data_IF_565209164724
#
_entry.id   IF_565209164724
#
_cell.length_a   1.000
_cell.length_b   1.000
_cell.length_c   1.000
_cell.angle_alpha   90.00
_cell.angle_beta   90.00
_cell.angle_gamma   90.00
#
_symmetry.space_group_name_H-M   'P 1'
#
loop_
_entity.id
_entity.type
_entity.pdbx_description
1 polymer ?
#
# COMPACT_ATOMS: atom_id res chain seq x y z
N UNK A 1 52.55 -13.63 -44.14
CA UNK A 1 52.30 -15.36 -45.58
C UNK A 1 52.04 -15.98 -43.72
N UNK A 2 51.13 -16.99 -44.47
CA UNK A 2 49.71 -17.31 -45.55
C UNK A 2 48.25 -17.22 -44.52
N UNK A 3 47.50 -16.41 -45.31
CA UNK A 3 46.61 -16.65 -46.70
C UNK A 3 45.75 -18.27 -46.71
N UNK A 4 44.38 -18.05 -46.32
CA UNK A 4 43.40 -18.88 -46.99
C UNK A 4 42.13 -18.91 -45.93
N UNK A 5 40.97 -17.92 -46.01
CA UNK A 5 40.14 -17.93 -47.36
C UNK A 5 38.69 -19.09 -47.42
N UNK A 6 37.68 -18.53 -47.55
CA UNK A 6 36.27 -19.16 -47.96
C UNK A 6 35.23 -20.56 -47.25
N UNK A 7 34.24 -20.46 -47.34
CA UNK A 7 33.15 -19.99 -47.97
C UNK A 7 31.97 -19.82 -47.78
N UNK A 8 31.00 -18.98 -48.08
CA UNK A 8 29.58 -18.71 -47.90
C UNK A 8 28.91 -19.46 -47.23
N UNK A 9 27.31 -19.35 -46.59
CA UNK A 9 26.09 -19.51 -46.89
C UNK A 9 24.95 -18.69 -46.30
N UNK A 10 24.30 -18.38 -47.67
CA UNK A 10 23.27 -17.12 -48.02
C UNK A 10 21.61 -18.48 -47.64
N UNK A 11 20.70 -17.82 -46.75
CA UNK A 11 19.64 -18.05 -47.67
C UNK A 11 18.55 -17.36 -45.88
N UNK A 12 17.34 -17.01 -46.26
CA UNK A 12 16.38 -16.33 -46.87
C UNK A 12 15.67 -15.78 -46.42
N UNK A 13 15.11 -14.42 -47.08
CA UNK A 13 13.63 -13.42 -46.23
C UNK A 13 12.44 -14.54 -46.95
N UNK A 14 11.35 -14.19 -45.82
CA UNK A 14 9.93 -14.54 -46.07
C UNK A 14 9.45 -13.44 -45.70
N UNK A 15 8.67 -12.89 -46.42
CA UNK A 15 7.80 -11.30 -46.03
C UNK A 15 6.37 -11.89 -46.71
N UNK A 16 5.15 -11.23 -45.72
CA UNK A 16 3.90 -10.94 -45.92
C UNK A 16 3.12 -12.38 -46.97
N UNK A 17 1.79 -11.97 -47.00
CA UNK A 17 0.98 -11.02 -46.67
C UNK A 17 -0.65 -11.21 -45.60
N UNK A 18 -1.21 -10.06 -45.60
CA UNK A 18 -2.67 -9.99 -45.39
C UNK A 18 -3.56 -10.39 -45.62
N UNK A 19 -4.64 -10.25 -45.56
CA UNK A 19 -5.41 -10.58 -46.24
C UNK A 19 -6.80 -10.38 -45.26
N UNK A 20 -7.83 -9.07 -45.91
CA UNK A 20 -9.46 -8.50 -45.26
C UNK A 20 -10.51 -9.46 -45.76
N UNK A 21 -11.49 -9.51 -45.18
CA UNK A 21 -12.70 -9.42 -45.30
C UNK A 21 -13.91 -9.64 -44.68
N UNK A 22 -14.96 -9.82 -44.40
CA UNK A 22 -15.82 -8.63 -44.95
C UNK A 22 -17.24 -8.65 -44.30
N UNK A 23 -18.19 -8.31 -43.92
CA UNK A 23 -19.64 -8.02 -43.40
C UNK A 23 -20.41 -9.15 -43.63
N UNK A 24 -21.18 -9.14 -42.96
CA UNK A 24 -22.39 -9.83 -43.15
C UNK A 24 -23.18 -9.48 -41.77
N UNK A 25 -24.30 -8.63 -42.06
CA UNK A 25 -25.34 -8.21 -41.60
C UNK A 25 -26.91 -9.52 -42.34
N UNK A 26 -27.66 -10.05 -40.98
CA UNK A 26 -28.96 -10.37 -41.75
C UNK A 26 -29.64 -10.93 -40.63
N UNK A 27 -30.59 -9.94 -39.98
CA UNK A 27 -32.03 -10.62 -40.42
C UNK A 27 -32.68 -11.68 -39.78
N UNK A 28 -33.98 -10.85 -39.04
CA UNK A 28 -34.99 -11.89 -38.05
C UNK A 28 -35.73 -12.00 -39.21
N UNK A 29 -36.32 -13.47 -39.10
CA UNK A 29 -38.01 -13.37 -38.88
C UNK A 29 -38.20 -14.43 -37.88
N UNK A 30 -39.41 -13.46 -36.57
CA UNK A 30 -41.06 -13.08 -36.81
C UNK A 30 -41.50 -14.68 -36.80
N UNK A 31 -42.62 -15.14 -36.44
CA UNK A 31 -43.93 -15.81 -36.00
C UNK A 31 -43.70 -16.67 -34.54
N UNK A 32 -45.13 -16.33 -33.47
CA UNK A 32 -45.92 -15.40 -33.59
C UNK A 32 -46.89 -16.55 -32.77
N UNK A 33 -48.02 -16.10 -32.13
CA UNK A 33 -49.13 -16.11 -31.20
C UNK A 33 -49.69 -17.36 -30.36
N UNK A 34 -50.33 -17.86 -30.24
CA UNK A 34 -51.50 -17.17 -29.12
C UNK A 34 -51.75 -18.35 -27.61
N UNK A 35 -52.29 -17.70 -26.34
CA UNK A 35 -53.39 -16.78 -26.44
C UNK A 35 -53.42 -16.63 -24.57
N UNK A 36 -53.75 -16.10 -23.57
CA UNK A 36 -55.05 -15.42 -23.61
C UNK A 36 -55.90 -16.57 -22.80
N UNK A 37 -56.25 -15.67 -21.00
CA UNK A 37 -57.42 -15.91 -21.00
C UNK A 37 -57.47 -14.87 -19.43
N UNK A 38 -58.00 -14.39 -19.54
CA UNK A 38 -58.40 -12.70 -18.48
C UNK A 38 -59.61 -13.52 -18.20
N UNK A 39 -59.64 -13.13 -16.43
CA UNK A 39 -60.95 -12.99 -15.75
C UNK A 39 -60.60 -12.02 -14.65
N UNK A 40 -61.64 -11.15 -14.25
CA UNK A 40 -61.19 -10.00 -13.04
C UNK A 40 -62.73 -10.50 -12.07
N UNK A 41 -62.93 -9.16 -11.29
CA UNK A 41 -62.40 -8.67 -10.00
C UNK A 41 -62.56 -9.25 -8.75
N UNK A 42 -62.49 -8.82 -7.31
CA UNK A 42 -62.80 -8.69 -6.08
C UNK A 42 -63.81 -9.37 -5.37
N UNK A 43 -63.78 -8.91 -4.27
CA UNK A 43 -63.23 -7.74 -3.08
C UNK A 43 -62.97 -8.75 -1.79
N UNK A 44 -62.32 -7.12 -0.74
CA UNK A 44 -62.60 -6.72 0.59
C UNK A 44 -62.05 -7.58 1.70
N UNK A 45 -60.88 -7.06 2.56
CA UNK A 45 -61.00 -6.74 3.98
C UNK A 45 -59.81 -6.74 4.61
N UNK A 46 -59.56 -5.65 5.02
CA UNK A 46 -58.74 -5.51 6.11
C UNK A 46 -57.19 -5.38 6.58
N UNK A 47 -56.59 -4.20 6.42
CA UNK A 47 -55.31 -3.57 6.98
C UNK A 47 -54.96 -4.26 8.21
N UNK A 48 -53.74 -4.49 8.51
CA UNK A 48 -53.25 -4.87 9.95
C UNK A 48 -51.96 -4.29 9.93
N UNK A 49 -51.92 -3.05 10.51
CA UNK A 49 -50.77 -2.61 10.97
C UNK A 49 -49.95 -3.23 11.94
N UNK A 50 -48.65 -4.06 11.30
CA UNK A 50 -48.31 -4.56 12.27
C UNK A 50 -47.12 -3.35 12.94
N UNK A 51 -47.23 -3.11 14.26
CA UNK A 51 -46.85 -1.63 15.26
C UNK A 51 -45.24 -2.31 15.66
N UNK A 52 -44.52 -1.22 14.95
CA UNK A 52 -43.05 -1.56 15.88
C UNK A 52 -43.24 -1.50 17.18
N UNK A 53 -43.22 -2.53 17.71
CA UNK A 53 -42.99 -2.70 19.71
C UNK A 53 -42.16 -2.70 20.09
N UNK A 54 -41.13 -1.69 20.63
CA UNK A 54 -40.79 -1.56 21.82
C UNK A 54 -40.67 -2.66 22.79
N UNK A 55 -39.77 -3.33 23.35
CA UNK A 55 -39.54 -4.20 24.58
C UNK A 55 -38.08 -3.70 24.82
N UNK A 56 -38.06 -2.45 26.23
CA UNK A 56 -37.04 -2.52 26.81
C UNK A 56 -37.12 -3.42 27.99
N UNK A 57 -36.61 -4.44 28.06
CA UNK A 57 -36.36 -4.54 29.85
C UNK A 57 -34.90 -5.34 29.70
N UNK A 58 -33.64 -4.67 30.24
CA UNK A 58 -32.79 -4.79 31.08
C UNK A 58 -32.01 -6.19 31.65
N UNK A 59 -30.95 -6.01 31.32
CA UNK A 59 -29.67 -6.98 32.26
C UNK A 59 -29.69 -7.97 32.90
N UNK A 60 -29.12 -8.97 32.51
CA UNK A 60 -28.06 -9.42 33.15
C UNK A 60 -26.89 -9.86 32.44
N UNK A 61 -26.02 -9.79 33.23
CA UNK A 61 -24.22 -9.93 32.59
C UNK A 61 -23.21 -9.28 32.06
N UNK A 62 -23.29 -8.19 32.48
CA UNK A 62 -21.99 -7.24 32.47
C UNK A 62 -20.86 -8.05 32.84
N UNK A 63 -19.89 -8.12 31.54
CA UNK A 63 -18.82 -7.82 31.80
C UNK A 63 -18.43 -5.94 31.49
N UNK A 64 -18.32 -5.91 33.26
CA UNK A 64 -17.51 -4.75 33.60
C UNK A 64 -16.56 -4.67 32.68
N UNK A 65 -16.26 -4.08 31.22
CA UNK A 65 -15.04 -3.77 30.99
C UNK A 65 -14.31 -2.79 32.03
N UNK A 66 -13.55 -3.04 33.20
CA UNK A 66 -13.59 -2.33 33.86
C UNK A 66 -12.46 -1.04 32.69
N UNK A 67 -12.42 0.52 32.88
CA UNK A 67 -11.81 1.33 32.08
C UNK A 67 -10.58 0.84 32.71
N UNK A 68 -10.00 -0.61 31.83
CA UNK A 68 -8.36 0.07 31.71
C UNK A 68 -7.89 1.04 31.15
N UNK A 69 -7.00 2.30 31.68
CA UNK A 69 -6.07 2.59 31.18
C UNK A 69 -5.23 2.21 29.95
N UNK A 70 -6.33 1.66 29.05
CA UNK A 70 -5.18 1.28 27.69
C UNK A 70 -4.77 1.48 26.61
N UNK A 71 -3.81 2.35 26.86
CA UNK A 71 -2.97 2.52 26.19
C UNK A 71 -2.86 2.56 24.58
N UNK A 72 -3.53 3.12 23.86
CA UNK A 72 -3.46 2.79 22.81
C UNK A 72 -2.18 2.47 21.75
N UNK A 73 -2.59 1.45 21.08
CA UNK A 73 -1.23 0.65 20.57
C UNK A 73 -0.75 1.63 19.26
N UNK A 74 0.44 1.44 19.41
CA UNK A 74 1.36 1.97 18.17
C UNK A 74 1.21 1.70 16.67
N UNK A 75 0.19 1.64 15.88
CA UNK A 75 0.32 1.39 14.69
C UNK A 75 1.20 1.37 13.91
N UNK A 76 1.28 0.25 13.13
CA UNK A 76 2.94 -0.56 12.15
C UNK A 76 2.15 -0.65 10.70
N UNK A 77 2.81 0.11 9.71
CA UNK A 77 2.08 -0.49 8.41
C UNK A 77 3.79 -0.56 7.64
N UNK A 78 3.89 -1.46 7.08
CA UNK A 78 5.42 -1.59 6.63
C UNK A 78 5.17 -2.70 5.18
N UNK A 79 5.73 -2.37 4.16
CA UNK A 79 5.94 -3.08 3.14
C UNK A 79 7.13 -3.67 2.79
N UNK A 80 7.15 -4.72 2.38
CA UNK A 80 8.49 -5.15 2.13
C UNK A 80 9.06 -5.96 0.65
N UNK A 81 9.73 -5.82 0.27
CA UNK A 81 10.26 -6.10 -1.24
C UNK A 81 11.19 -6.78 -0.86
N UNK A 82 11.86 -7.21 0.18
CA UNK A 82 13.15 -8.13 0.22
C UNK A 82 12.69 -9.81 0.37
N UNK A 83 11.39 -10.10 1.43
CA UNK A 83 11.36 -10.87 1.91
C UNK A 83 10.84 -12.05 1.07
N UNK A 84 10.25 -11.82 -0.45
CA UNK A 84 9.88 -12.76 -1.43
C UNK A 84 9.93 -11.80 -2.86
N UNK A 85 10.53 -12.66 -3.72
CA UNK A 85 11.09 -12.19 -5.07
C UNK A 85 9.80 -12.16 -6.00
N UNK A 86 8.81 -12.45 -5.74
CA UNK A 86 7.31 -12.64 -6.73
C UNK A 86 6.58 -11.59 -6.50
N UNK A 87 6.52 -11.44 -5.28
CA UNK A 87 5.42 -10.85 -4.59
C UNK A 87 6.11 -9.25 -3.28
N UNK A 88 5.25 -8.48 -3.45
CA UNK A 88 5.49 -7.08 -2.37
C UNK A 88 4.65 -7.19 -1.44
N UNK A 89 4.92 -7.69 -0.07
CA UNK A 89 4.78 -8.10 1.51
C UNK A 89 4.13 -6.64 1.81
N UNK A 90 2.83 -6.25 2.15
CA UNK A 90 1.64 -5.32 3.34
C UNK A 90 1.78 -6.26 4.37
N UNK A 91 2.03 -5.36 5.35
CA UNK A 91 2.09 -5.90 6.67
C UNK A 91 1.36 -4.46 7.76
N UNK A 92 0.59 -5.19 8.23
CA UNK A 92 -0.43 -4.26 9.20
C UNK A 92 -0.20 -4.94 10.73
N UNK A 93 -0.04 -3.99 11.79
CA UNK A 93 -0.31 -4.50 13.16
C UNK A 93 -0.73 -3.10 13.85
N UNK A 94 -1.55 -3.29 14.71
CA UNK A 94 -2.17 -2.45 15.61
C UNK A 94 -3.08 -3.22 16.45
N UNK A 95 -2.69 -3.21 18.03
CA UNK A 95 -3.80 -3.75 19.17
C UNK A 95 -4.15 -5.21 18.38
N UNK A 96 -4.82 -5.85 18.94
CA UNK A 96 -6.15 -6.52 19.15
C UNK A 96 -7.79 -6.39 18.24
N UNK A 97 -7.12 -5.47 17.90
CA UNK A 97 -8.81 -5.05 17.17
C UNK A 97 -8.05 -4.67 15.49
N UNK A 98 -9.01 -5.74 14.76
CA UNK A 98 -8.31 -4.89 13.59
C UNK A 98 -10.31 -5.24 12.77
N UNK A 99 -10.44 -3.77 12.67
CA UNK A 99 -11.58 -3.28 12.23
C UNK A 99 -11.91 -3.62 10.53
N UNK A 100 -12.19 -4.81 10.66
CA UNK A 100 -12.49 -5.04 8.80
C UNK A 100 -11.36 -5.74 8.11
N UNK A 101 -10.67 -6.85 9.00
CA UNK A 101 -9.65 -7.06 7.97
C UNK A 101 -10.04 -7.10 6.29
N UNK A 102 -11.11 -7.72 5.92
CA UNK A 102 -11.85 -7.44 4.90
C UNK A 102 -12.27 -6.35 3.83
N UNK A 103 -12.19 -5.16 4.89
CA UNK A 103 -12.05 -4.18 3.95
C UNK A 103 -10.92 -3.73 3.67
N UNK A 104 -9.85 -4.08 4.31
CA UNK A 104 -8.41 -3.45 4.07
C UNK A 104 -8.36 -4.28 2.79
N UNK A 105 -8.37 -5.64 2.83
CA UNK A 105 -8.35 -6.35 2.08
C UNK A 105 -9.17 -6.00 0.48
N UNK A 106 -10.13 -5.60 0.19
CA UNK A 106 -11.38 -4.69 -0.36
C UNK A 106 -10.66 -3.76 -0.86
N UNK A 107 -9.92 -2.65 -0.35
CA UNK A 107 -9.48 -1.63 -0.36
C UNK A 107 -8.01 -2.01 -1.15
N UNK A 108 -7.50 -3.14 -0.54
CA UNK A 108 -5.83 -3.45 -1.65
C UNK A 108 -6.81 -4.18 -3.28
N UNK A 109 -7.74 -4.68 -2.88
CA UNK A 109 -8.73 -5.09 -4.18
C UNK A 109 -9.20 -3.85 -5.16
N UNK A 110 -9.66 -3.22 -4.68
CA UNK A 110 -9.84 -1.87 -5.11
C UNK A 110 -8.77 -0.71 -6.14
N UNK A 111 -7.53 -0.63 -5.32
CA UNK A 111 -6.15 -0.58 -5.98
C UNK A 111 -6.00 -1.21 -7.17
N UNK A 112 -6.28 -2.61 -7.72
CA UNK A 112 -6.24 -3.02 -9.19
C UNK A 112 -4.99 -4.21 -8.50
N UNK A 113 -5.18 -4.62 -7.01
CA UNK A 113 -4.01 -5.29 -6.55
C UNK A 113 -4.74 -6.77 -6.59
N UNK A 114 -3.79 -7.86 -6.86
CA UNK A 114 -3.93 -9.58 -6.41
C UNK A 114 -3.47 -9.70 -5.20
N UNK A 115 -4.32 -10.04 -4.41
CA UNK A 115 -3.88 -10.72 -2.91
C UNK A 115 -3.74 -12.35 -3.13
N UNK A 116 -2.49 -12.69 -3.02
CA UNK A 116 -2.10 -14.16 -3.84
C UNK A 116 -2.71 -15.23 -2.13
N UNK A 117 -2.12 -14.41 -1.14
CA UNK A 117 -1.51 -15.20 0.35
C UNK A 117 -1.92 -13.99 1.51
N UNK A 118 -2.57 -14.41 2.35
CA UNK A 118 -3.00 -13.65 3.46
C UNK A 118 -2.73 -14.36 5.13
N UNK A 119 -1.47 -13.61 5.90
CA UNK A 119 -1.54 -14.77 7.12
C UNK A 119 -2.06 -13.73 8.21
N UNK A 120 -2.74 -13.68 9.25
CA UNK A 120 -2.74 -13.36 10.18
C UNK A 120 -2.32 -13.91 11.42
N UNK A 121 -1.23 -13.34 12.19
CA UNK A 121 -0.74 -13.76 13.38
C UNK A 121 -1.26 -12.57 14.85
N UNK A 122 -1.35 -13.46 15.54
CA UNK A 122 -1.95 -12.77 16.91
C UNK A 122 -1.09 -12.90 18.03
N UNK A 123 -0.04 -12.28 18.56
CA UNK A 123 0.55 -12.41 19.50
C UNK A 123 0.49 -11.44 20.83
N UNK A 124 0.49 -12.20 21.79
CA UNK A 124 -0.15 -11.76 23.02
C UNK A 124 -1.68 -10.67 22.95
N UNK A 125 -0.85 -9.40 22.76
CA UNK A 125 -2.32 -7.82 22.29
C UNK A 125 -2.31 -7.46 20.92
N UNK A 126 -1.11 -8.00 19.93
CA UNK A 126 -0.93 -6.98 19.11
C UNK A 126 -1.52 -8.65 17.98
N UNK A 127 -2.23 -7.77 16.82
CA UNK A 127 -2.22 -9.04 15.76
C UNK A 127 -1.50 -8.19 14.45
N UNK A 128 -0.44 -8.96 14.22
CA UNK A 128 0.21 -8.47 12.71
C UNK A 128 -0.63 -9.33 11.74
N UNK A 129 -1.14 -8.78 10.48
CA UNK A 129 -1.43 -9.48 9.21
C UNK A 129 -0.60 -8.53 8.08
N UNK A 130 0.11 -10.02 7.63
CA UNK A 130 0.67 -9.95 6.17
C UNK A 130 -0.46 -10.38 4.90
N UNK A 131 -0.14 -9.06 4.32
CA UNK A 131 -0.63 -9.54 2.73
C UNK A 131 0.60 -9.73 1.32
N UNK A 132 0.64 -10.92 1.11
CA UNK A 132 1.34 -10.44 -0.20
C UNK A 132 0.27 -9.99 -1.55
N UNK A 133 1.15 -8.96 -2.30
CA UNK A 133 0.67 -8.32 -3.04
C UNK A 133 1.31 -8.64 -4.59
N UNK A 134 0.50 -8.69 -5.38
CA UNK A 134 0.72 -8.61 -6.97
C UNK A 134 -0.14 -7.23 -7.87
N UNK A 135 0.59 -7.14 -8.97
CA UNK A 135 -0.43 -6.20 -9.67
C UNK A 135 -0.30 -6.59 -11.32
N UNK A 136 -1.29 -7.11 -11.76
CA UNK A 136 -1.10 -7.64 -12.95
C UNK A 136 -0.08 -9.08 -13.06
N UNK A 137 -0.28 -9.84 -11.73
CA UNK A 137 0.85 -11.16 -12.01
C UNK A 137 2.06 -10.55 -11.65
N UNK A 138 2.47 -9.61 -11.38
CA UNK A 138 3.87 -8.89 -11.47
C UNK A 138 4.14 -9.10 -10.06
N UNK A 139 5.51 -8.81 -9.23
CA UNK A 139 5.69 -8.01 -7.86
C UNK A 139 5.46 -6.37 -8.43
N UNK A 140 5.39 -5.75 -6.88
CA UNK A 140 4.75 -4.26 -6.89
C UNK A 140 5.75 -3.71 -7.07
N UNK A 141 6.82 -2.71 -8.18
CA UNK A 141 7.93 -1.64 -7.63
C UNK A 141 7.79 -0.42 -7.96
N UNK A 142 6.68 -0.08 -8.34
CA UNK A 142 6.50 1.11 -8.68
C UNK A 142 6.36 2.40 -7.68
N UNK A 143 7.15 3.48 -7.37
CA UNK A 143 6.88 3.96 -5.93
C UNK A 143 5.58 4.67 -5.80
N UNK A 144 4.85 5.19 -6.83
CA UNK A 144 3.66 5.62 -6.55
C UNK A 144 2.53 5.11 -6.25
N UNK A 145 2.76 3.38 -6.59
CA UNK A 145 2.26 2.82 -6.43
C UNK A 145 2.02 1.99 -5.08
N UNK A 146 3.72 2.25 -4.44
CA UNK A 146 3.59 1.74 -2.92
C UNK A 146 3.35 2.53 -1.86
N UNK A 147 3.09 4.09 -2.45
CA UNK A 147 2.92 5.22 -1.63
C UNK A 147 1.51 4.97 -1.43
N UNK A 148 0.76 5.06 -2.67
CA UNK A 148 -0.70 4.80 -2.66
C UNK A 148 -1.02 3.84 -2.16
N UNK A 149 -0.29 2.39 -1.82
CA UNK A 149 -0.97 1.32 -0.86
C UNK A 149 -0.67 1.57 0.53
N UNK A 150 0.44 2.04 0.95
CA UNK A 150 0.55 2.73 2.61
C UNK A 150 -0.45 3.59 2.72
N UNK A 151 -0.72 4.68 2.06
CA UNK A 151 -1.41 5.61 2.30
C UNK A 151 -3.09 5.14 2.37
N UNK A 152 -3.25 4.39 1.27
CA UNK A 152 -4.31 3.13 1.62
C UNK A 152 -5.08 2.15 2.69
N UNK A 153 -3.77 1.40 2.89
CA UNK A 153 -3.94 0.85 4.87
C UNK A 153 -4.03 1.63 5.68
N UNK A 154 -3.27 2.62 5.66
CA UNK A 154 -3.32 3.83 6.97
C UNK A 154 -4.63 4.23 7.01
N UNK A 155 -5.29 4.86 5.86
CA UNK A 155 -6.70 5.30 5.87
C UNK A 155 -7.90 4.30 6.32
N UNK A 156 -7.79 3.21 5.71
CA UNK A 156 -8.25 1.95 6.77
C UNK A 156 -8.30 1.99 7.89
N UNK A 157 -7.32 1.64 8.40
CA UNK A 157 -6.82 1.72 10.24
C UNK A 157 -7.53 3.03 10.53
N UNK A 158 -7.16 3.88 9.87
CA UNK A 158 -7.87 5.29 10.99
C UNK A 158 -9.49 5.05 10.91
N UNK A 159 -9.99 4.73 9.74
CA UNK A 159 -10.98 4.99 9.35
C UNK A 159 -12.08 4.05 10.65
N UNK A 160 -11.73 2.89 10.89
CA UNK A 160 -12.37 1.79 11.61
C UNK A 160 -11.71 1.79 13.53
N UNK A 161 -10.21 2.40 13.04
CA UNK A 161 -9.17 2.89 14.94
C UNK A 161 -9.02 4.22 14.71
N UNK A 162 -10.36 5.35 14.76
CA UNK A 162 -10.37 6.73 14.96
C UNK A 162 -9.30 7.23 16.14
N UNK A 163 -9.22 6.54 16.95
CA UNK A 163 -8.17 6.77 18.39
C UNK A 163 -6.61 6.40 17.64
N UNK A 164 -6.51 5.72 16.97
CA UNK A 164 -5.08 5.38 16.40
C UNK A 164 -4.24 6.80 15.96
N UNK A 165 -5.45 7.70 15.23
CA UNK A 165 -5.19 9.13 14.66
C UNK A 165 -4.04 9.64 15.51
N UNK A 166 -4.40 9.68 16.79
CA UNK A 166 -3.27 10.93 17.90
C UNK A 166 -1.93 9.56 18.03
N UNK A 167 -1.50 8.46 17.62
CA UNK A 167 -0.26 8.18 17.73
C UNK A 167 0.41 7.99 16.16
N UNK A 168 -0.48 8.31 15.36
CA UNK A 168 0.31 8.51 13.54
C UNK A 168 -0.03 9.71 12.81
N UNK A 169 1.80 9.84 12.30
CA UNK A 169 2.04 11.15 11.35
C UNK A 169 0.48 12.19 11.04
N UNK A 170 0.19 10.59 10.17
CA UNK A 170 -0.64 10.48 9.03
C UNK A 170 -2.28 10.72 9.93
N UNK A 171 -2.47 10.99 11.44
CA UNK A 171 -3.07 11.39 11.91
C UNK A 171 -3.59 13.05 11.57
N UNK A 172 -2.66 13.51 11.49
CA UNK A 172 -3.14 14.75 11.22
C UNK A 172 -3.39 15.18 9.47
N UNK A 173 -3.60 14.54 8.85
CA UNK A 173 -4.04 14.25 7.17
C UNK A 173 -4.99 13.88 7.43
N UNK A 174 -5.55 12.31 7.89
CA UNK A 174 -6.26 11.88 7.36
C UNK A 174 -7.25 11.36 9.24
N UNK A 175 -6.76 11.77 9.98
CA UNK A 175 -7.23 11.76 11.34
C UNK A 175 -8.62 12.42 11.94
N UNK A 176 -9.22 11.99 12.58
CA UNK A 176 -10.04 12.89 13.13
C UNK A 176 -9.50 13.87 14.30
N UNK A 177 -8.16 13.13 14.95
CA UNK A 177 -8.06 14.19 15.60
C UNK A 177 -6.75 14.17 15.51
N UNK A 178 -5.41 15.39 15.73
CA UNK A 178 -4.32 14.91 15.34
C UNK A 178 -3.27 14.83 16.16
N UNK A 179 -2.11 14.17 15.78
CA UNK A 179 -0.88 13.42 16.81
C UNK A 179 -1.41 14.70 18.49
N UNK A 180 -0.78 14.00 19.40
CA UNK A 180 -0.70 14.96 20.41
C UNK A 180 0.80 15.47 21.01
N UNK A 181 1.69 14.59 20.16
CA UNK A 181 3.07 15.12 19.80
C UNK A 181 3.17 15.81 18.53
N UNK A 182 3.71 16.91 18.34
CA UNK A 182 3.64 17.74 17.19
C UNK A 182 4.92 17.25 16.79
N UNK A 183 5.02 16.63 15.68
CA UNK A 183 6.36 15.83 14.78
C UNK A 183 6.94 16.44 14.07
N UNK A 184 7.52 17.98 14.81
CA UNK A 184 7.82 18.72 14.24
C UNK A 184 9.41 18.98 14.92
N UNK A 185 9.50 18.72 16.48
CA UNK A 185 10.40 19.23 17.26
C UNK A 185 10.99 18.29 18.22
N UNK A 186 11.17 16.73 17.99
CA UNK A 186 11.78 16.00 18.58
C UNK A 186 12.24 14.76 17.87
N UNK A 187 12.07 14.44 16.56
CA UNK A 187 12.00 13.63 15.70
C UNK A 187 13.86 13.78 15.07
N UNK A 188 14.86 13.70 15.09
CA UNK A 188 15.97 14.17 14.36
C UNK A 188 16.19 13.37 13.02
N UNK A 189 16.37 13.57 12.21
CA UNK A 189 16.44 12.67 10.69
C UNK A 189 17.86 11.88 11.16
N UNK A 190 17.60 10.78 10.78
CA UNK A 190 19.03 9.84 10.90
C UNK A 190 19.23 9.67 9.67
N UNK A 191 20.19 9.43 8.74
CA UNK A 191 20.95 8.74 7.76
C UNK A 191 21.67 7.98 7.88
N UNK A 192 21.81 6.76 7.02
CA UNK A 192 23.51 5.87 7.60
C UNK A 192 23.39 5.20 6.10
N UNK A 193 24.63 4.30 5.66
CA UNK A 193 24.79 4.04 4.66
C UNK A 193 25.38 2.76 5.38
N UNK A 194 25.21 1.69 5.40
CA UNK A 194 26.05 0.19 5.15
C UNK A 194 26.86 -0.72 4.18
N UNK A 195 27.24 -1.47 4.48
CA UNK A 195 27.89 -2.51 3.61
C UNK A 195 26.32 -3.90 3.14
N UNK A 196 26.07 -4.02 2.33
CA UNK A 196 24.86 -4.86 2.06
C UNK A 196 25.63 -6.17 0.97
N UNK A 197 26.82 -6.42 1.08
CA UNK A 197 27.46 -7.21 0.23
C UNK A 197 28.30 -6.67 -1.18
N UNK A 198 28.61 -7.31 -2.23
CA UNK A 198 29.57 -7.02 -3.32
C UNK A 198 28.77 -5.58 -4.48
N UNK A 199 27.39 -5.98 -4.93
CA UNK A 199 26.83 -5.48 -5.31
C UNK A 199 25.91 -4.71 -5.00
N UNK A 200 25.54 -4.41 -3.67
CA UNK A 200 24.58 -3.27 -3.39
C UNK A 200 24.95 -2.85 -1.28
N UNK A 201 24.50 -1.77 -1.81
CA UNK A 201 24.32 -1.08 -0.22
C UNK A 201 23.54 -1.06 0.36
N UNK A 202 23.23 -0.97 2.33
CA UNK A 202 22.06 -1.07 2.81
C UNK A 202 22.01 1.08 2.91
N UNK A 203 20.76 1.72 2.65
CA UNK A 203 20.73 2.89 3.07
C UNK A 203 19.63 2.83 3.94
N UNK A 204 19.83 3.03 5.48
CA UNK A 204 18.54 3.27 6.46
C UNK A 204 18.33 4.64 6.43
N UNK A 205 17.04 4.97 6.76
CA UNK A 205 16.73 6.19 6.79
C UNK A 205 15.61 6.23 8.12
N UNK A 206 15.72 7.45 9.12
CA UNK A 206 14.60 7.43 10.14
C UNK A 206 14.81 8.73 10.03
N UNK A 207 13.50 9.23 10.09
CA UNK A 207 12.98 11.07 9.98
C UNK A 207 11.26 10.73 10.30
N UNK A 208 10.89 11.89 10.54
CA UNK A 208 9.53 11.90 10.84
C UNK A 208 8.78 11.91 9.18
N UNK A 209 7.59 11.33 9.78
CA UNK A 209 6.69 10.43 8.49
C UNK A 209 5.65 11.56 8.13
N UNK A 210 5.56 11.28 6.89
CA UNK A 210 4.18 12.38 6.13
C UNK A 210 4.01 11.62 4.76
N UNK A 211 3.12 12.10 4.30
CA UNK A 211 2.46 11.82 3.24
C UNK A 211 3.22 11.70 2.00
N UNK A 212 3.88 11.13 0.73
CA UNK A 212 4.73 11.99 -0.15
C UNK A 212 6.27 11.79 0.07
N UNK A 213 6.46 11.27 1.34
CA UNK A 213 7.78 11.28 2.16
C UNK A 213 8.60 10.16 1.14
N UNK A 214 8.14 8.82 0.89
CA UNK A 214 8.70 7.78 0.04
C UNK A 214 9.06 8.32 -1.24
N UNK A 215 8.06 9.11 -2.07
CA UNK A 215 8.82 9.50 -3.23
C UNK A 215 10.05 11.02 -3.42
N UNK A 216 10.09 11.86 -2.29
CA UNK A 216 10.67 12.34 -2.13
C UNK A 216 11.93 11.74 -1.67
N UNK A 217 12.21 10.76 -1.09
CA UNK A 217 13.50 10.07 -0.62
C UNK A 217 13.99 9.07 -1.63
N UNK A 218 13.18 8.69 -2.56
CA UNK A 218 13.30 7.84 -4.13
C UNK A 218 13.69 9.01 -4.88
N UNK A 219 13.28 10.11 -5.28
CA UNK A 219 13.48 10.82 -6.08
C UNK A 219 14.79 11.31 -6.01
N UNK A 220 15.63 11.75 -4.53
CA UNK A 220 16.85 12.44 -4.19
C UNK A 220 17.78 10.92 -4.62
N UNK A 221 17.20 9.63 -4.29
CA UNK A 221 18.35 8.74 -4.77
C UNK A 221 18.37 8.51 -6.15
N UNK A 222 17.58 8.81 -6.57
CA UNK A 222 17.61 8.80 -8.77
C UNK A 222 18.24 9.55 -9.05
N UNK A 223 17.92 11.05 -8.36
CA UNK A 223 18.46 12.30 -8.87
C UNK A 223 20.20 12.22 -8.71
N UNK A 224 20.80 11.61 -7.60
CA UNK A 224 21.87 10.98 -7.43
C UNK A 224 22.43 10.05 -8.21
N UNK A 225 21.81 10.04 -9.08
CA UNK A 225 22.11 8.20 -10.47
C UNK A 225 22.54 7.31 -9.35
N UNK A 226 21.64 6.99 -7.87
CA UNK A 226 21.48 5.55 -7.71
C UNK A 226 20.54 4.99 -7.79
N UNK A 227 20.58 3.42 -7.83
CA UNK A 227 19.17 2.80 -8.43
C UNK A 227 19.02 2.11 -6.88
N UNK A 228 17.62 2.32 -6.62
CA UNK A 228 16.91 1.35 -5.90
C UNK A 228 16.55 0.35 -6.20
N UNK A 229 17.16 -1.05 -5.55
CA UNK A 229 16.99 -2.44 -5.99
C UNK A 229 15.73 -3.18 -5.71
N UNK A 230 15.18 -2.67 -3.79
CA UNK A 230 14.04 -3.26 -2.94
C UNK A 230 14.47 -2.14 -1.89
N UNK A 231 13.20 -2.06 -1.16
CA UNK A 231 12.90 -1.53 0.03
C UNK A 231 12.01 -2.53 1.15
N UNK A 232 12.59 -1.86 2.13
CA UNK A 232 11.53 -1.95 3.43
C UNK A 232 11.31 -0.55 4.10
N UNK A 233 9.73 -0.31 3.54
CA UNK A 233 9.12 1.07 4.18
C UNK A 233 8.55 1.15 4.86
N UNK A 234 8.72 1.80 6.03
CA UNK A 234 7.93 1.24 7.34
C UNK A 234 7.88 2.66 8.33
N UNK A 235 6.61 2.51 8.38
CA UNK A 235 5.36 3.36 9.28
C UNK A 235 5.13 2.99 11.05
N UNK A 236 6.22 3.53 11.62
CA UNK A 236 5.85 3.44 13.55
C UNK A 236 5.56 4.36 13.95
N UNK A 237 3.90 4.64 13.98
CA UNK A 237 3.68 5.61 14.45
C UNK A 237 3.95 6.86 13.99
N UNK A 238 4.84 8.08 14.58
CA UNK A 238 5.04 9.48 13.82
C UNK A 238 6.73 9.59 13.29
N UNK A 239 7.08 7.77 13.40
CA UNK A 239 8.39 7.84 12.87
C UNK A 239 8.27 7.07 11.17
N UNK A 240 8.85 7.36 10.00
CA UNK A 240 9.52 6.33 8.93
C UNK A 240 10.60 5.84 9.52
N UNK A 241 10.93 4.21 9.02
CA UNK A 241 12.20 3.67 8.84
C UNK A 241 12.39 2.90 8.04
N UNK A 242 12.51 3.72 6.76
CA UNK A 242 12.97 3.27 5.94
C UNK A 242 14.00 2.48 5.55
N UNK A 243 14.53 1.12 4.90
CA UNK A 243 15.72 0.62 4.06
C UNK A 243 15.30 0.25 2.90
N UNK A 244 16.72 1.10 1.81
CA UNK A 244 16.94 0.68 0.80
C UNK A 244 17.88 -0.08 0.67
N UNK A 245 17.95 -0.65 -0.65
CA UNK A 245 18.99 -1.93 -1.03
C UNK A 245 19.08 -0.84 -2.42
N UNK A 246 20.86 -0.41 -2.40
CA UNK A 246 20.41 0.96 -3.46
C UNK A 246 22.35 0.11 -3.91
N UNK A 247 22.40 0.22 -5.37
CA UNK A 247 23.43 0.33 -5.89
C UNK A 247 23.96 1.24 -6.91
N UNK A 248 25.12 1.59 -7.38
CA UNK A 248 25.36 2.51 -8.32
C UNK A 248 26.16 1.63 -9.18
N UNK A 249 25.91 1.73 -10.75
CA UNK A 249 26.24 0.56 -11.94
C UNK A 249 26.17 -0.95 -11.55
N UNK A 250 25.33 -1.48 -10.46
CA UNK A 250 25.36 -2.76 -10.42
C UNK A 250 26.38 -2.85 -8.87
N UNK A 251 26.80 -2.28 -8.79
CA UNK A 251 28.13 -2.39 -7.60
C UNK A 251 27.77 -1.17 -6.52
N UNK A 252 28.14 -1.75 -5.24
CA UNK A 252 28.38 -0.98 -3.99
C UNK A 252 28.89 0.35 -4.12
N UNK A 253 27.68 1.35 -3.12
CA UNK A 253 28.42 2.61 -3.14
C UNK A 253 29.45 2.46 -2.38
N UNK A 254 30.87 3.55 -3.12
CA UNK A 254 31.73 4.13 -2.50
C UNK A 254 31.71 4.83 -1.76
N UNK A 255 32.53 5.21 -0.74
CA UNK A 255 32.79 6.31 0.53
C UNK A 255 31.90 7.85 -0.04
N UNK A 256 32.73 8.26 -0.98
CA UNK A 256 32.26 9.05 -1.52
C UNK A 256 30.89 9.55 -1.84
N UNK A 257 30.27 8.47 -2.94
CA UNK A 257 28.91 8.58 -3.27
C UNK A 257 28.04 8.67 -1.87
N UNK A 258 28.23 7.46 -0.90
CA UNK A 258 27.44 7.85 0.15
C UNK A 258 27.87 8.62 1.05
N UNK A 259 28.62 9.82 1.39
CA UNK A 259 28.87 10.91 1.85
C UNK A 259 27.51 12.10 0.92
N UNK A 260 27.53 12.01 -0.26
CA UNK A 260 26.54 12.78 -1.06
C UNK A 260 25.51 12.42 -0.80
N UNK A 261 25.00 10.86 -1.10
CA UNK A 261 23.74 10.74 -0.42
C UNK A 261 23.03 11.20 0.55
N UNK A 262 23.97 10.74 2.02
CA UNK A 262 23.70 10.93 3.01
C UNK A 262 23.52 12.58 3.35
N UNK A 263 24.42 13.56 2.53
CA UNK A 263 24.08 14.93 2.59
C UNK A 263 23.31 15.49 1.81
N UNK A 264 22.92 15.03 0.97
CA UNK A 264 21.54 15.49 0.19
C UNK A 264 20.07 14.98 0.73
N UNK A 265 19.98 13.60 1.74
CA UNK A 265 19.01 12.95 2.19
C UNK A 265 18.99 14.01 4.18
N UNK A 266 19.92 14.52 4.09
CA UNK A 266 19.86 15.29 5.54
C UNK A 266 19.24 16.28 4.81
N UNK A 267 19.96 17.11 3.70
CA UNK A 267 19.37 18.85 3.57
C UNK A 267 17.92 18.52 3.18
N UNK A 268 17.54 17.40 1.98
CA UNK A 268 16.01 17.92 1.89
C UNK A 268 14.98 17.40 2.44
N UNK A 269 15.47 16.12 3.70
CA UNK A 269 14.42 15.95 4.87
C UNK A 269 14.51 16.76 6.06
N UNK A 270 15.17 17.72 5.94
CA UNK A 270 15.72 18.62 7.46
C UNK A 270 14.31 19.37 6.82
N UNK A 271 13.13 19.16 8.23
CA UNK A 271 12.21 20.44 7.94
C UNK A 271 12.80 21.19 8.89
N UNK A 272 12.17 23.08 7.92
CA UNK A 272 12.49 24.11 7.68
C UNK A 272 12.22 24.28 9.67
N UNK A 273 12.87 24.23 11.11
CA UNK A 273 12.91 25.23 12.20
C UNK A 273 11.72 26.56 11.62
N UNK A 274 10.37 26.22 12.50
CA UNK A 274 10.08 27.20 12.50
C UNK A 274 10.17 27.96 13.75
N UNK A 275 11.34 29.00 13.83
CA UNK A 275 12.33 29.68 14.69
C UNK A 275 11.40 31.48 13.89
N UNK A 276 9.76 31.22 13.81
CA UNK A 276 9.14 32.84 13.19
C UNK A 276 8.21 32.77 14.52
N UNK A 277 9.14 33.49 15.49
CA UNK A 277 8.96 34.28 16.81
C UNK A 277 10.23 34.32 17.90
N UNK A 278 11.23 35.11 17.37
CA UNK A 278 11.69 35.37 18.05
C UNK A 278 12.85 36.95 17.58
N UNK A 279 12.06 37.84 17.08
CA UNK A 279 12.32 39.32 16.68
C UNK A 279 11.20 40.51 16.91
#
# INVERSE_FOLDING_TARGET
MALAAFHHGLVAVAVAPAASSAAAASRVPRGGFLGLHAASPAPLATARRICCQSINSANVLGASSSKSDEAVPVPVVMIDQESDRDSTIVQLSFGDRLGALLDTMKALKDLGLDVTKGTVTTDSDVTQTKFHIMRFGRKVEDPDMLERIRLTVINNLLKYHPESSEKLAMGEFFGIKPPEKKVDIDIATHVVVEDDGPKRSMLYIETADRPGLLLEVIKIITDTNIDVESAEIDTEGLVAKDKFHVSYRGAKLNSSLSQVLINCLRYYLRRPETDEDSY
#
